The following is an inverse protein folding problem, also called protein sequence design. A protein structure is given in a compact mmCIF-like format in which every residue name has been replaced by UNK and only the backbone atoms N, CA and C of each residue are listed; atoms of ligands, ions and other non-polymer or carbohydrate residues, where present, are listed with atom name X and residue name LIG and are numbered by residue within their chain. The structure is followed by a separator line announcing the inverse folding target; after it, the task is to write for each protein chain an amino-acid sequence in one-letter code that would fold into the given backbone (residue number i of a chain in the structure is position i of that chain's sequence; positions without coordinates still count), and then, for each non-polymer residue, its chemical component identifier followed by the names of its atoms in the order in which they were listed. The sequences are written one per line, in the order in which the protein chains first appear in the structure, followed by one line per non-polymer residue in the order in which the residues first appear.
data_IF_686931353888
#
_entry.id   IF_686931353888
#
_cell.length_a   1.000
_cell.length_b   1.000
_cell.length_c   1.000
_cell.angle_alpha   90.00
_cell.angle_beta   90.00
_cell.angle_gamma   90.00
#
_symmetry.space_group_name_H-M   'P 1'
#
loop_
_entity.id
_entity.type
_entity.pdbx_description
1 polymer ?
#
# COMPACT_ATOMS: atom_id res chain seq x y z
N UNK A 1 -9.57 17.78 12.63
CA UNK A 1 -9.73 16.28 12.63
C UNK A 1 -9.23 15.79 10.94
N UNK A 2 -8.75 16.70 10.23
CA UNK A 2 -8.10 16.71 9.17
C UNK A 2 -6.44 15.76 9.04
N UNK A 3 -5.37 16.10 10.24
CA UNK A 3 -4.50 15.96 10.68
C UNK A 3 -4.42 14.22 11.00
N UNK A 4 -5.45 14.03 12.38
CA UNK A 4 -5.65 12.52 12.52
C UNK A 4 -5.87 11.43 10.97
N UNK A 5 -6.93 12.04 10.08
CA UNK A 5 -7.20 11.29 9.16
C UNK A 5 -6.25 11.11 8.22
N UNK A 6 -4.96 11.88 8.09
CA UNK A 6 -4.01 11.79 6.91
C UNK A 6 -3.04 10.98 7.85
N UNK A 7 -2.78 10.88 9.15
CA UNK A 7 -1.45 10.19 9.20
C UNK A 7 -1.91 8.79 9.33
N UNK A 8 -3.71 8.19 9.98
CA UNK A 8 -4.08 7.19 9.33
C UNK A 8 -4.35 6.34 7.92
N UNK A 9 -4.49 7.53 6.87
CA UNK A 9 -3.71 7.38 5.87
C UNK A 9 -2.58 6.69 5.23
N UNK A 10 -1.85 7.75 6.05
CA UNK A 10 -0.25 6.99 5.99
C UNK A 10 -0.09 5.77 6.30
N UNK A 11 -0.36 5.57 7.62
CA UNK A 11 0.02 4.00 8.41
C UNK A 11 -0.86 3.19 7.58
N UNK A 12 -1.86 3.35 7.15
CA UNK A 12 -2.64 2.30 5.88
C UNK A 12 -2.00 1.81 4.92
N UNK A 13 -1.28 3.12 3.92
CA UNK A 13 -0.77 2.86 3.07
C UNK A 13 0.84 1.98 3.27
N UNK A 14 1.37 2.37 4.80
CA UNK A 14 2.99 1.58 4.92
C UNK A 14 2.32 0.31 5.28
N UNK A 15 1.27 -0.15 5.95
CA UNK A 15 0.54 -1.43 5.70
C UNK A 15 0.26 -2.05 4.72
N UNK A 16 -0.06 -1.64 3.73
CA UNK A 16 -0.45 -2.13 2.55
C UNK A 16 0.93 -2.33 1.53
N UNK A 17 1.88 -1.75 1.82
CA UNK A 17 3.01 -1.74 1.43
C UNK A 17 3.86 -3.19 2.02
N UNK A 18 3.82 -3.56 3.20
CA UNK A 18 4.93 -4.40 4.05
C UNK A 18 3.94 -5.61 3.48
N UNK A 19 2.16 -5.72 3.40
CA UNK A 19 2.05 -6.53 3.38
C UNK A 19 1.96 -6.99 1.33
N UNK A 20 2.28 -6.46 0.43
CA UNK A 20 2.35 -6.32 -0.53
C UNK A 20 3.78 -7.19 -0.71
N UNK A 21 4.97 -7.09 0.40
CA UNK A 21 6.24 -7.26 0.15
C UNK A 21 6.10 -8.75 0.92
N UNK A 22 5.49 -9.08 1.93
CA UNK A 22 5.12 -10.40 2.35
C UNK A 22 4.46 -11.35 1.78
N UNK A 23 3.71 -11.14 1.12
CA UNK A 23 2.90 -11.51 -0.39
C UNK A 23 4.05 -12.01 -1.52
N UNK A 24 4.90 -10.89 -1.87
CA UNK A 24 6.28 -11.54 -2.77
C UNK A 24 6.76 -12.08 -2.09
N UNK A 25 7.43 -12.20 -0.78
CA UNK A 25 8.15 -13.81 -0.07
C UNK A 25 7.14 -14.64 0.04
N UNK A 26 6.22 -14.66 -0.23
CA UNK A 26 5.22 -15.93 0.16
C UNK A 26 5.32 -16.66 -1.36
N UNK A 27 5.06 -15.92 -2.21
CA UNK A 27 5.31 -16.36 -3.52
C UNK A 27 6.43 -16.76 -4.06
N UNK A 28 7.76 -16.07 -3.56
CA UNK A 28 9.00 -16.90 -4.18
C UNK A 28 8.99 -17.80 -3.38
N UNK A 29 8.70 -18.25 -2.23
CA UNK A 29 8.70 -19.03 -1.44
C UNK A 29 8.06 -20.98 -2.34
N UNK A 30 6.95 -20.27 -3.00
CA UNK A 30 5.76 -20.83 -3.37
C UNK A 30 6.67 -21.57 -4.64
N UNK A 31 6.94 -20.53 -5.36
CA UNK A 31 7.89 -20.90 -6.42
C UNK A 31 9.23 -21.65 -6.36
N UNK A 32 10.16 -21.82 -5.44
CA UNK A 32 10.86 -22.86 -5.06
C UNK A 32 10.61 -24.34 -4.80
N UNK A 33 9.18 -24.73 -5.05
CA UNK A 33 8.60 -25.93 -4.59
C UNK A 33 7.50 -25.93 -5.95
N UNK A 34 7.76 -25.86 -7.14
CA UNK A 34 6.55 -25.99 -8.50
C UNK A 34 5.92 -26.67 -8.20
N UNK A 35 5.18 -28.24 -7.46
CA UNK A 35 4.79 -29.53 -7.19
C UNK A 35 3.76 -29.80 -8.55
N UNK A 36 2.80 -28.74 -8.80
CA UNK A 36 1.46 -28.63 -9.54
C UNK A 36 1.15 -27.26 -10.52
N UNK A 37 0.75 -27.57 -11.16
CA UNK A 37 -0.45 -26.17 -12.35
C UNK A 37 -0.95 -25.38 -11.58
N UNK A 38 -1.43 -25.45 -10.19
CA UNK A 38 -1.81 -24.75 -9.06
C UNK A 38 -1.06 -23.53 -8.55
N UNK A 39 0.31 -24.42 -8.58
CA UNK A 39 1.47 -23.38 -8.16
C UNK A 39 1.59 -21.82 -9.32
N UNK A 40 1.74 -22.80 -10.67
CA UNK A 40 1.71 -20.90 -11.49
C UNK A 40 0.12 -20.49 -11.26
N UNK A 41 -1.08 -20.78 -11.06
CA UNK A 41 -2.04 -20.34 -11.20
C UNK A 41 -2.11 -18.71 -9.54
N UNK A 42 -1.49 -19.89 -8.73
CA UNK A 42 -1.08 -19.11 -7.41
C UNK A 42 0.42 -17.42 -7.92
N UNK A 43 1.04 -17.83 -8.43
CA UNK A 43 2.02 -16.50 -9.01
C UNK A 43 1.24 -15.60 -9.21
N UNK A 44 0.27 -16.21 -10.55
CA UNK A 44 -0.37 -15.04 -11.24
C UNK A 44 -1.15 -14.47 -10.61
N UNK A 45 -1.59 -14.82 -9.83
CA UNK A 45 -2.70 -14.43 -8.64
C UNK A 45 -2.19 -13.31 -7.84
N UNK A 46 -1.02 -13.80 -6.80
CA UNK A 46 -0.47 -13.37 -6.36
C UNK A 46 0.23 -11.78 -6.64
N UNK A 47 0.61 -12.20 -7.92
CA UNK A 47 1.38 -10.76 -8.42
C UNK A 47 0.34 -9.79 -8.82
N UNK A 48 -0.49 -10.38 -9.27
CA UNK A 48 -2.03 -9.45 -9.82
C UNK A 48 -2.05 -8.36 -8.55
N UNK A 49 -2.24 -9.51 -7.04
CA UNK A 49 -2.57 -8.84 -5.93
C UNK A 49 -1.82 -7.59 -5.69
N UNK A 50 -0.17 -7.81 -5.71
CA UNK A 50 0.52 -7.07 -5.34
C UNK A 50 0.55 -5.68 -5.93
N UNK A 51 0.82 -6.14 -7.38
CA UNK A 51 0.06 -4.98 -7.77
C UNK A 51 -0.98 -4.05 -7.47
N UNK A 52 -2.00 -4.63 -7.23
CA UNK A 52 -3.11 -4.13 -6.82
C UNK A 52 -3.40 -3.12 -5.77
N UNK A 53 -2.43 -4.08 -4.25
CA UNK A 53 -1.94 -3.32 -2.84
C UNK A 53 -1.03 -2.45 -3.36
N UNK A 54 -0.13 -2.44 -3.64
CA UNK A 54 0.69 -1.23 -4.19
C UNK A 54 0.03 0.09 -5.33
N UNK A 55 -0.75 0.17 -6.30
CA UNK A 55 -1.33 0.80 -6.83
C UNK A 55 -2.20 1.91 -5.81
N UNK A 56 -2.77 0.79 -4.82
CA UNK A 56 -3.75 0.97 -3.72
C UNK A 56 -3.18 2.28 -2.80
N UNK A 57 -1.68 1.87 -2.32
CA UNK A 57 -0.72 2.36 -1.21
C UNK A 57 -0.34 3.32 -1.89
N UNK A 58 -0.06 3.59 -3.09
CA UNK A 58 0.20 5.04 -3.87
C UNK A 58 -0.62 5.80 -4.32
N UNK A 59 -1.80 5.97 -4.40
CA UNK A 59 -3.08 6.40 -4.23
C UNK A 59 -3.66 7.24 -2.60
N UNK A 60 -3.50 6.19 -1.59
CA UNK A 60 -3.66 6.83 -0.04
C UNK A 60 -2.43 7.33 0.34
N UNK A 61 -1.31 7.20 -0.50
CA UNK A 61 -0.10 7.97 0.28
C UNK A 61 0.00 9.58 -0.74
N UNK A 62 -0.50 9.25 -1.87
CA UNK A 62 -0.50 10.72 -2.58
C UNK A 62 -1.92 11.58 -2.08
N UNK A 63 -2.69 10.84 -1.62
CA UNK A 63 -4.10 11.66 -1.16
C UNK A 63 -3.71 12.08 0.52
N UNK A 64 -2.84 11.37 1.24
CA UNK A 64 -2.67 11.30 2.49
C UNK A 64 -1.44 12.98 2.49
N UNK A 65 -0.82 13.17 1.67
CA UNK A 65 0.38 13.77 1.65
C UNK A 65 -0.56 15.50 1.20
N UNK A 66 -1.11 14.99 0.33
CA UNK A 66 -2.29 16.31 -0.20
C UNK A 66 -2.66 16.52 0.71
N UNK A 67 -3.67 16.26 1.75
CA UNK A 67 -4.29 16.48 2.73
C UNK A 67 -3.10 17.07 4.11
N UNK A 68 -1.88 16.00 3.81
CA UNK A 68 -0.86 17.00 5.16
C UNK A 68 -0.52 18.48 4.59
N UNK A 69 -0.07 18.55 3.42
CA UNK A 69 0.10 20.11 2.73
C UNK A 69 -0.93 20.59 3.08
N UNK A 70 -1.93 20.42 2.13
CA UNK A 70 -3.35 21.38 2.49
C UNK A 70 -3.52 21.92 3.81
N UNK A 71 -3.32 20.91 4.99
CA UNK A 71 -3.58 21.03 6.22
C UNK A 71 -2.45 21.74 7.07
N UNK A 72 -1.23 22.27 6.06
CA UNK A 72 -0.22 23.12 6.42
C UNK A 72 -0.48 24.64 6.20
N UNK A 73 -1.13 24.90 4.95
CA UNK A 73 -1.38 26.12 4.22
C UNK A 73 -2.65 26.46 5.04
N UNK A 74 -3.60 25.77 5.69
CA UNK A 74 -4.72 26.70 6.94
C UNK A 74 -4.59 26.92 8.04
N UNK A 75 -2.93 27.50 8.22
CA UNK A 75 -2.70 28.40 9.08
C UNK A 75 -3.11 29.51 8.85
N UNK A 76 -3.70 30.36 8.80
CA UNK A 76 -3.82 31.75 8.25
C UNK A 76 -3.31 32.44 9.81
N UNK A 77 -2.52 33.17 9.50
CA UNK A 77 -2.15 34.41 10.27
C UNK A 77 -3.12 34.97 10.87
N UNK A 78 -2.84 34.61 12.54
CA UNK A 78 -3.63 35.40 13.20
C UNK A 78 -2.97 36.56 13.99
N UNK A 79 -2.80 37.53 12.81
CA UNK A 79 -2.42 38.70 13.54
C UNK A 79 -3.82 39.66 13.64
#
# INVERSE_FOLDING_TARGET
MNKLKAILQLALAAILVIAAAATLVNLILITMRPETISVVNAIIGQGVLIICLLVISRILFRNGKMRFKVGAEQEPDQG
#
